data_IF_071431175141
#
_entry.id   IF_071431175141
#
_cell.length_a   1.000
_cell.length_b   1.000
_cell.length_c   1.000
_cell.angle_alpha   90.00
_cell.angle_beta   90.00
_cell.angle_gamma   90.00
#
_symmetry.space_group_name_H-M   'P 1'
#
loop_
_entity.id
_entity.type
_entity.pdbx_description
1 polymer ?
#
# COMPACT_ATOMS: atom_id res chain seq x y z
N UNK A 1 -24.18 7.53 5.50
CA UNK A 1 -22.75 6.56 5.88
C UNK A 1 -21.96 6.85 4.41
N UNK A 2 -21.04 6.64 4.30
CA UNK A 2 -20.24 6.64 3.29
C UNK A 2 -20.15 5.22 2.64
N UNK A 3 -20.49 4.95 1.66
CA UNK A 3 -20.52 3.20 1.14
C UNK A 3 -18.61 2.93 1.17
N UNK A 4 -18.77 1.49 2.10
CA UNK A 4 -16.64 1.19 2.14
C UNK A 4 -16.31 0.95 0.15
N UNK A 5 -15.13 1.39 0.47
CA UNK A 5 -14.26 1.27 -0.46
C UNK A 5 -14.08 -0.33 -0.63
N UNK A 6 -13.37 -0.89 0.54
CA UNK A 6 -13.13 -2.21 0.45
C UNK A 6 -13.75 -2.83 1.74
N UNK A 7 -14.52 -4.06 1.36
CA UNK A 7 -15.58 -5.05 2.14
C UNK A 7 -14.46 -6.10 2.41
N UNK A 8 -14.08 -6.71 4.05
CA UNK A 8 -13.29 -7.70 4.11
C UNK A 8 -14.34 -8.40 5.00
N UNK A 9 -15.45 -9.86 4.93
CA UNK A 9 -16.05 -10.57 5.58
C UNK A 9 -15.52 -11.95 5.55
N UNK A 10 -15.67 -12.17 7.29
CA UNK A 10 -15.26 -13.45 7.89
C UNK A 10 -14.09 -14.50 6.98
N UNK A 11 -13.25 -12.91 6.40
CA UNK A 11 -11.99 -13.57 6.50
C UNK A 11 -11.17 -14.43 7.36
N UNK A 12 -10.70 -15.85 6.45
CA UNK A 12 -10.00 -17.47 7.11
C UNK A 12 -9.03 -17.75 5.94
N UNK A 13 -8.26 -17.93 6.81
CA UNK A 13 -7.13 -18.60 6.15
C UNK A 13 -6.17 -19.58 7.58
N UNK A 14 -5.89 -20.99 6.84
CA UNK A 14 -4.79 -21.86 7.66
C UNK A 14 -3.50 -22.28 7.15
N UNK A 15 -2.81 -22.48 7.31
CA UNK A 15 -1.45 -23.13 7.11
C UNK A 15 -0.81 -24.34 7.96
N UNK A 16 -1.25 -25.52 7.15
CA UNK A 16 -1.56 -26.63 8.07
C UNK A 16 -2.58 -26.49 9.22
N UNK A 17 -2.12 -27.26 10.10
CA UNK A 17 -3.01 -27.35 11.56
C UNK A 17 -2.79 -25.78 12.25
N UNK A 18 -2.04 -24.87 11.90
CA UNK A 18 -2.25 -23.43 12.38
C UNK A 18 -3.48 -22.67 12.19
N UNK A 19 -3.86 -21.68 12.54
CA UNK A 19 -5.04 -20.81 12.07
C UNK A 19 -4.53 -19.42 12.15
N UNK A 20 -3.98 -18.78 11.01
CA UNK A 20 -3.76 -17.78 11.04
C UNK A 20 -4.62 -16.40 10.86
N UNK A 21 -5.62 -16.70 10.87
CA UNK A 21 -6.52 -15.53 10.63
C UNK A 21 -7.89 -16.69 10.44
N UNK A 22 -9.29 -15.84 11.37
CA UNK A 22 -10.32 -16.40 11.53
C UNK A 22 -11.42 -15.49 11.53
N UNK A 23 -11.72 -15.27 10.71
CA UNK A 23 -13.16 -14.93 10.90
C UNK A 23 -13.02 -13.80 10.77
N UNK A 24 -12.27 -13.17 10.15
CA UNK A 24 -11.55 -11.55 10.24
C UNK A 24 -12.54 -10.82 9.18
N UNK A 25 -13.60 -10.04 9.69
CA UNK A 25 -14.37 -8.57 8.87
C UNK A 25 -13.85 -7.67 9.46
N UNK A 26 -13.66 -6.22 8.53
CA UNK A 26 -13.79 -4.97 8.60
C UNK A 26 -14.29 -4.15 7.37
N UNK A 27 -14.34 -3.10 7.37
CA UNK A 27 -14.30 -1.76 6.18
C UNK A 27 -13.41 -1.26 6.00
N UNK A 28 -12.61 -0.92 4.89
CA UNK A 28 -11.54 0.65 4.45
C UNK A 28 -12.78 1.30 3.72
N UNK A 29 -12.26 2.76 4.06
CA UNK A 29 -13.40 3.91 3.44
C UNK A 29 -12.18 4.44 2.39
N UNK A 30 -12.68 5.27 1.58
CA UNK A 30 -11.86 6.30 0.99
C UNK A 30 -11.38 7.13 1.32
N UNK A 31 -9.95 7.89 1.42
CA UNK A 31 -9.91 8.63 2.44
C UNK A 31 -9.14 7.90 3.78
N UNK A 32 -9.17 7.07 4.18
CA UNK A 32 -8.86 6.82 5.69
C UNK A 32 -7.50 5.90 5.50
N UNK A 33 -7.52 6.16 7.08
CA UNK A 33 -5.84 5.99 7.45
C UNK A 33 -6.24 4.72 8.60
N UNK A 34 -6.39 3.44 8.00
CA UNK A 34 -6.87 2.19 8.94
C UNK A 34 -5.50 1.74 9.51
N UNK A 35 -5.05 1.45 10.93
CA UNK A 35 -4.11 0.77 11.51
C UNK A 35 -4.90 -0.38 11.70
N UNK A 36 -3.71 -1.49 11.94
CA UNK A 36 -3.75 -2.73 11.96
C UNK A 36 -2.65 -2.87 13.04
N UNK A 37 -3.28 -3.36 14.31
CA UNK A 37 -1.94 -3.79 15.33
C UNK A 37 -2.01 -4.87 15.92
N UNK A 38 -1.25 -5.43 16.57
CA UNK A 38 -1.35 -6.64 17.29
C UNK A 38 0.06 -7.32 17.84
N UNK A 39 -0.16 -8.15 18.60
CA UNK A 39 1.70 -8.79 18.57
C UNK A 39 2.01 -9.68 17.57
N UNK A 40 3.47 -10.15 17.20
CA UNK A 40 3.80 -10.94 16.54
C UNK A 40 3.36 -12.68 16.36
N UNK A 41 2.69 -12.56 15.00
CA UNK A 41 2.11 -13.70 14.75
C UNK A 41 0.45 -13.90 15.14
N UNK A 42 -0.23 -12.59 15.12
CA UNK A 42 -1.27 -11.95 15.08
C UNK A 42 -2.49 -12.48 13.89
N UNK A 43 -1.40 -12.37 12.76
CA UNK A 43 -2.14 -12.46 11.66
C UNK A 43 -1.75 -11.31 10.54
N UNK A 44 -1.64 -10.49 11.01
CA UNK A 44 -1.51 -8.64 10.29
C UNK A 44 -0.81 -9.41 9.07
N UNK A 45 0.18 -9.48 8.47
CA UNK A 45 0.84 -9.89 7.62
C UNK A 45 0.27 -10.71 6.56
N UNK A 46 -0.74 -11.94 7.27
CA UNK A 46 -1.16 -12.85 6.65
C UNK A 46 -2.63 -12.03 5.45
N UNK A 47 -3.25 -11.34 6.85
CA UNK A 47 -4.56 -10.18 6.24
C UNK A 47 -3.37 -9.43 4.65
N UNK A 48 -2.58 -8.81 5.24
CA UNK A 48 -1.93 -8.07 3.78
C UNK A 48 -1.95 -9.05 2.64
N UNK A 49 -1.38 -10.35 3.05
CA UNK A 49 -0.67 -10.87 1.73
C UNK A 49 -2.40 -11.87 1.35
N UNK A 50 -3.48 -11.67 1.56
CA UNK A 50 -4.59 -12.39 1.03
C UNK A 50 -4.95 -10.89 0.53
N UNK A 51 -5.07 -9.64 0.95
CA UNK A 51 -5.44 -8.36 0.61
C UNK A 51 -4.42 -7.92 -0.75
N UNK A 52 -3.51 -8.32 -1.27
CA UNK A 52 -2.75 -8.29 -2.19
C UNK A 52 -2.59 -9.36 -3.08
N UNK A 53 -3.64 -10.61 -2.91
CA UNK A 53 -3.31 -11.67 -3.99
C UNK A 53 -2.63 -12.43 -3.60
N UNK A 54 -1.05 -11.80 -2.73
CA UNK A 54 -0.10 -13.07 -2.58
C UNK A 54 -0.74 -14.30 -1.81
N UNK A 55 -1.61 -14.66 -1.06
CA UNK A 55 -2.08 -15.69 -0.56
C UNK A 55 -3.72 -15.80 -0.66
N UNK A 56 -4.14 -16.81 -1.29
CA UNK A 56 -5.53 -17.23 -1.05
C UNK A 56 -5.92 -17.34 -0.13
N UNK A 57 -7.86 -16.88 -0.02
CA UNK A 57 -8.13 -17.03 1.20
C UNK A 57 -9.17 -18.53 1.20
N UNK A 58 -9.21 -19.37 2.68
CA UNK A 58 -9.56 -20.34 2.54
C UNK A 58 -11.54 -20.23 3.02
N UNK A 59 -12.07 -19.34 3.35
CA UNK A 59 -13.17 -19.25 3.54
C UNK A 59 -12.99 -17.34 3.80
N UNK A 60 -14.55 -16.32 2.85
CA UNK A 60 -14.89 -15.45 3.58
C UNK A 60 -14.44 -14.51 2.23
N UNK A 61 -15.00 -12.94 2.43
CA UNK A 61 -14.96 -12.24 0.78
C UNK A 61 -13.87 -11.21 1.16
N UNK A 62 -13.58 -10.71 0.12
CA UNK A 62 -12.91 -9.36 -0.27
C UNK A 62 -13.68 -8.75 -1.02
N UNK A 63 -14.52 -8.16 -1.18
CA UNK A 63 -14.99 -7.16 -2.04
C UNK A 63 -14.35 -5.46 -2.47
N UNK A 64 -14.51 -4.75 -3.05
CA UNK A 64 -13.92 -3.49 -4.10
C UNK A 64 -14.72 -3.06 -4.90
N UNK A 65 -15.54 -1.73 -4.82
CA UNK A 65 -16.74 -1.41 -5.30
C UNK A 65 -17.47 -2.92 -6.05
N UNK A 66 -18.09 -3.81 -5.51
CA UNK A 66 -18.89 -4.61 -5.75
C UNK A 66 -18.01 -5.81 -6.61
N UNK A 67 -16.66 -5.67 -6.91
CA UNK A 67 -15.97 -6.88 -7.54
C UNK A 67 -15.09 -7.57 -6.48
N UNK A 68 -15.12 -8.81 -6.46
CA UNK A 68 -14.63 -9.96 -5.72
C UNK A 68 -12.98 -9.66 -6.07
N UNK A 69 -12.25 -9.65 -4.87
CA UNK A 69 -10.40 -9.40 -5.26
C UNK A 69 -10.17 -10.98 -5.15
N UNK A 70 -11.28 -11.92 -4.37
CA UNK A 70 -10.26 -13.47 -4.14
C UNK A 70 -10.41 -13.66 -5.65
N UNK A 71 -9.09 -15.04 -5.26
CA UNK A 71 -8.74 -15.81 -6.43
C UNK A 71 -7.94 -15.10 -7.76
N UNK A 72 -8.37 -13.49 -8.12
CA UNK A 72 -7.49 -12.57 -8.79
C UNK A 72 -6.23 -13.06 -8.73
N UNK A 73 -5.70 -12.89 -9.80
CA UNK A 73 -4.42 -12.24 -10.30
C UNK A 73 -3.65 -11.54 -9.76
N UNK A 74 -2.47 -11.43 -9.13
CA UNK A 74 -1.53 -9.93 -8.42
C UNK A 74 -2.15 -8.83 -9.20
N UNK A 75 -1.94 -8.60 -10.74
CA UNK A 75 -1.86 -7.40 -11.84
C UNK A 75 -3.17 -7.38 -11.58
N UNK A 76 -4.02 -8.23 -11.72
CA UNK A 76 -5.73 -7.72 -11.49
C UNK A 76 -6.16 -7.03 -10.59
N UNK A 77 -5.49 -7.32 -9.39
CA UNK A 77 -5.80 -6.63 -7.81
C UNK A 77 -5.02 -5.21 -8.01
N UNK A 78 -3.97 -5.28 -8.50
CA UNK A 78 -3.18 -3.80 -8.90
C UNK A 78 -4.00 -3.07 -9.49
N UNK A 79 -4.47 -3.65 -10.91
CA UNK A 79 -5.49 -2.54 -12.12
C UNK A 79 -7.00 -2.08 -11.04
N UNK A 80 -7.16 -2.98 -10.40
CA UNK A 80 -8.31 -2.37 -9.31
C UNK A 80 -7.89 -1.63 -8.28
N UNK A 81 -6.90 -1.05 -8.13
CA UNK A 81 -6.27 -0.80 -7.68
C UNK A 81 -5.93 -0.93 -5.90
N UNK A 82 -5.87 -2.05 -5.83
CA UNK A 82 -4.97 -2.24 -4.51
C UNK A 82 -3.57 -2.45 -5.18
N UNK A 83 -2.73 -1.18 -4.23
CA UNK A 83 -1.27 -1.30 -4.22
C UNK A 83 -0.48 -1.47 -2.90
N UNK A 84 0.48 -2.85 -2.90
CA UNK A 84 1.46 -2.88 -1.48
C UNK A 84 2.88 -2.38 -2.48
N UNK A 85 3.29 -1.78 -0.81
CA UNK A 85 4.67 -1.99 -0.99
C UNK A 85 5.05 -3.01 0.18
N UNK A 86 6.15 -3.45 -0.31
CA UNK A 86 6.59 -4.48 -0.17
C UNK A 86 7.95 -4.03 1.15
N UNK A 87 7.69 -5.05 1.30
CA UNK A 87 9.20 -5.42 3.13
C UNK A 87 10.58 -5.55 2.16
N UNK A 88 11.02 -5.87 0.83
CA UNK A 88 11.93 -6.49 0.38
C UNK A 88 11.79 -6.26 -0.77
N UNK A 89 11.18 -5.32 -1.57
CA UNK A 89 11.50 -4.58 -2.75
C UNK A 89 12.61 -3.46 -3.11
N UNK A 90 13.64 -4.42 -3.07
CA UNK A 90 14.87 -3.80 -3.41
C UNK A 90 14.70 -2.84 -4.83
N UNK A 91 15.18 -1.74 -5.17
CA UNK A 91 14.84 -1.07 -6.50
C UNK A 91 15.77 -1.75 -7.74
N UNK A 92 14.96 -1.32 -8.75
CA UNK A 92 16.15 -2.07 -10.23
C UNK A 92 17.56 -1.58 -9.45
N UNK A 93 18.86 -2.38 -9.59
CA UNK A 93 19.94 -1.43 -9.22
C UNK A 93 20.07 -1.05 -11.01
N UNK A 94 20.85 0.00 -11.16
CA UNK A 94 21.23 0.10 -12.08
C UNK A 94 20.35 1.51 -12.72
N UNK A 95 19.62 1.40 -12.60
CA UNK A 95 18.17 2.06 -13.25
C UNK A 95 18.11 3.64 -12.21
N UNK A 96 17.73 4.74 -12.60
CA UNK A 96 17.44 6.02 -11.98
C UNK A 96 16.12 6.14 -11.64
N UNK A 97 16.30 6.77 -10.38
CA UNK A 97 15.52 7.04 -9.50
C UNK A 97 13.58 7.47 -10.16
N UNK A 98 13.65 8.02 -11.35
CA UNK A 98 12.36 8.37 -12.37
C UNK A 98 12.39 7.10 -13.47
N UNK A 99 12.95 6.22 -13.61
CA UNK A 99 13.36 4.95 -14.54
C UNK A 99 12.16 3.91 -13.34
N UNK A 100 12.74 3.88 -12.43
CA UNK A 100 12.29 2.89 -11.07
C UNK A 100 10.78 2.98 -10.88
N UNK A 101 10.22 4.37 -10.88
CA UNK A 101 9.08 5.10 -10.44
C UNK A 101 8.10 4.94 -11.70
N UNK A 102 8.76 4.57 -12.81
CA UNK A 102 7.82 4.26 -14.15
C UNK A 102 7.80 2.68 -14.54
N UNK A 103 8.46 1.79 -13.81
CA UNK A 103 8.28 0.70 -13.94
C UNK A 103 6.73 0.57 -12.62
N UNK A 104 7.10 1.11 -11.77
CA UNK A 104 5.57 1.03 -11.32
C UNK A 104 3.85 1.52 -11.68
N UNK A 105 4.62 2.51 -12.48
CA UNK A 105 3.36 3.19 -13.41
C UNK A 105 3.01 2.09 -14.31
N UNK A 106 3.61 1.24 -14.90
CA UNK A 106 3.35 -0.10 -15.45
C UNK A 106 2.05 -0.70 -15.60
N UNK A 107 0.94 -0.47 -14.82
CA UNK A 107 -0.32 -1.06 -14.69
C UNK A 107 -0.96 0.05 -14.97
N UNK A 108 -0.83 0.98 -15.55
CA UNK A 108 -1.80 2.00 -16.13
C UNK A 108 -1.34 2.20 -17.35
N UNK A 109 -0.68 1.29 -17.93
CA UNK A 109 -0.53 1.18 -19.38
C UNK A 109 -1.44 0.50 -20.34
N UNK A 110 -2.48 0.39 -20.64
CA UNK A 110 -2.92 -0.40 -22.32
C UNK A 110 -1.65 -0.21 -23.00
N UNK A 111 -0.90 -1.33 -22.69
CA UNK A 111 0.28 -1.53 -23.55
C UNK A 111 -0.81 -2.68 -24.63
N UNK A 112 -1.07 -1.52 -25.89
CA UNK A 112 -1.44 -2.69 -26.97
C UNK A 112 -0.01 -2.91 -27.83
N UNK A 113 0.50 -4.36 -27.51
CA UNK A 113 2.16 -4.22 -28.23
C UNK A 113 2.30 -3.81 -29.68
N UNK A 114 1.31 -3.62 -30.46
CA UNK A 114 1.22 -2.29 -31.71
C UNK A 114 1.80 -0.81 -31.68
N UNK A 115 1.93 -0.30 -30.21
CA UNK A 115 1.83 0.78 -29.76
C UNK A 115 3.56 0.86 -29.70
N UNK A 116 4.47 0.04 -28.75
CA UNK A 116 5.58 -0.20 -29.23
C UNK A 116 6.92 -0.33 -30.24
N UNK A 117 5.67 -1.20 -31.26
CA UNK A 117 6.40 -1.73 -32.12
C UNK A 117 6.45 -0.61 -33.46
N UNK A 118 5.21 0.40 -32.88
CA UNK A 118 5.37 1.65 -34.59
C UNK A 118 6.23 2.85 -33.91
N UNK A 119 7.08 2.82 -33.14
CA UNK A 119 7.74 4.33 -32.57
C UNK A 119 7.20 5.58 -33.43
N UNK A 120 5.54 5.26 -32.82
CA UNK A 120 4.58 6.21 -33.45
C UNK A 120 4.52 7.75 -32.33
N UNK A 121 4.42 8.88 -33.56
CA UNK A 121 4.69 9.91 -32.22
C UNK A 121 3.50 9.87 -31.53
N UNK A 122 2.53 9.22 -31.17
CA UNK A 122 1.69 9.42 -29.81
C UNK A 122 1.76 7.84 -28.65
N UNK A 123 3.08 7.46 -29.08
CA UNK A 123 4.03 6.50 -28.18
C UNK A 123 4.78 7.54 -27.56
N UNK A 124 5.83 8.39 -28.28
CA UNK A 124 6.58 9.23 -27.77
C UNK A 124 5.79 10.17 -26.61
N UNK A 125 4.89 10.64 -26.83
CA UNK A 125 4.00 11.81 -26.22
C UNK A 125 3.38 10.69 -25.42
N UNK A 126 2.50 9.84 -25.34
CA UNK A 126 2.68 8.99 -23.95
C UNK A 126 3.52 8.54 -22.83
N UNK A 127 4.49 8.48 -23.56
CA UNK A 127 6.02 8.65 -22.48
C UNK A 127 6.43 9.65 -21.74
N UNK A 128 6.48 10.34 -22.35
CA UNK A 128 6.88 12.40 -22.20
C UNK A 128 6.02 12.50 -20.77
N UNK A 129 4.85 12.13 -20.89
CA UNK A 129 3.20 12.37 -20.02
C UNK A 129 3.51 11.64 -19.11
N UNK A 130 3.93 10.63 -19.18
CA UNK A 130 4.23 9.68 -17.84
C UNK A 130 5.35 10.01 -16.84
N UNK A 131 6.54 10.50 -18.05
CA UNK A 131 7.62 10.66 -16.90
C UNK A 131 7.20 12.09 -16.52
N UNK A 132 6.82 12.97 -16.76
CA UNK A 132 5.92 14.33 -16.16
C UNK A 132 5.11 14.07 -14.82
N UNK A 133 4.02 12.89 -14.95
CA UNK A 133 3.46 12.66 -14.28
C UNK A 133 4.67 11.85 -12.81
N UNK A 134 5.27 11.35 -13.19
CA UNK A 134 6.36 10.39 -12.50
C UNK A 134 7.18 11.56 -12.02
N UNK A 135 7.67 12.22 -12.52
CA UNK A 135 8.18 13.92 -12.38
C UNK A 135 7.58 14.31 -11.06
N UNK A 136 6.41 14.49 -10.99
CA UNK A 136 5.73 15.17 -9.96
C UNK A 136 5.46 14.14 -8.71
N UNK A 137 5.10 13.22 -8.96
CA UNK A 137 5.29 12.26 -8.03
C UNK A 137 6.19 12.08 -6.63
N UNK A 138 8.02 12.47 -7.87
CA UNK A 138 8.72 12.65 -6.94
C UNK A 138 9.11 14.03 -6.19
N UNK A 139 8.25 14.84 -6.34
CA UNK A 139 8.58 16.07 -6.68
C UNK A 139 7.30 15.96 -5.01
N UNK A 140 6.15 15.19 -4.87
CA UNK A 140 5.46 15.05 -3.82
C UNK A 140 5.97 14.30 -2.88
N UNK A 141 6.46 13.39 -3.00
CA UNK A 141 7.34 12.70 -1.97
C UNK A 141 9.40 12.98 -1.14
N UNK A 142 9.65 14.56 -2.31
CA UNK A 142 10.28 15.34 -1.93
C UNK A 142 11.86 14.74 -2.33
N UNK A 143 11.73 14.41 -3.25
CA UNK A 143 13.36 13.42 -3.54
C UNK A 143 13.08 14.09 -4.88
N UNK A 144 13.48 15.47 -5.65
CA UNK A 144 12.87 16.51 -6.59
C UNK A 144 14.58 16.43 -7.11
N UNK A 145 15.85 16.80 -6.21
CA UNK A 145 16.81 16.96 -6.37
C UNK A 145 17.60 15.60 -6.88
N UNK A 146 16.56 14.33 -6.72
CA UNK A 146 17.56 13.03 -7.00
C UNK A 146 16.98 12.35 -8.26
N UNK A 147 16.38 12.53 -9.14
CA UNK A 147 15.67 12.62 -10.51
C UNK A 147 16.21 11.36 -10.96
N UNK A 148 17.58 11.96 -11.70
CA UNK A 148 17.83 11.18 -12.77
C UNK A 148 19.72 10.34 -11.67
N UNK A 149 19.39 10.28 -10.55
CA UNK A 149 20.42 9.41 -9.43
C UNK A 149 19.96 7.86 -9.78
N UNK A 150 20.96 7.25 -9.73
CA UNK A 150 21.13 6.03 -9.70
C UNK A 150 20.44 5.48 -8.15
N UNK A 151 19.65 4.26 -8.45
CA UNK A 151 18.72 4.20 -6.97
C UNK A 151 19.62 3.39 -5.86
N UNK A 152 21.22 2.72 -6.51
CA UNK A 152 22.32 2.43 -5.91
C UNK A 152 22.56 3.71 -4.35
N UNK A 153 22.69 4.63 -5.06
CA UNK A 153 23.78 6.20 -4.27
C UNK A 153 22.37 6.59 -3.36
N UNK A 154 20.52 6.16 -3.22
CA UNK A 154 19.88 6.32 -2.07
C UNK A 154 20.42 5.96 -0.58
N UNK A 155 19.94 6.72 0.12
CA UNK A 155 20.10 6.86 1.44
C UNK A 155 18.75 5.37 1.87
N UNK A 156 18.70 4.97 3.36
CA UNK A 156 17.43 4.29 2.93
C UNK A 156 16.32 4.89 3.67
N UNK A 157 15.69 5.85 3.91
CA UNK A 157 14.76 6.60 4.18
C UNK A 157 14.19 7.30 2.57
N UNK A 158 15.44 7.64 1.81
CA UNK A 158 14.90 8.00 0.43
C UNK A 158 14.43 6.54 -0.63
N UNK A 159 15.11 5.53 -0.16
CA UNK A 159 14.61 4.12 -0.36
C UNK A 159 13.28 3.91 -0.23
N UNK A 160 12.96 4.40 0.89
CA UNK A 160 11.35 4.07 1.33
C UNK A 160 10.52 4.28 0.57
N UNK A 161 10.56 6.10 0.56
CA UNK A 161 10.13 7.24 -0.83
C UNK A 161 9.97 6.42 -1.60
N UNK A 162 10.83 6.26 -2.54
CA UNK A 162 11.30 5.50 -3.55
C UNK A 162 9.65 4.81 -3.57
N UNK A 163 9.87 3.46 -2.73
CA UNK A 163 8.75 2.42 -2.69
C UNK A 163 7.73 3.01 -2.64
N UNK A 164 6.92 4.28 -1.85
CA UNK A 164 5.97 4.99 -1.46
C UNK A 164 5.64 5.47 -3.05
N UNK A 165 6.66 6.24 -3.77
CA UNK A 165 6.63 7.01 -4.79
C UNK A 165 5.83 5.55 -6.30
N UNK A 166 6.60 4.44 -6.53
CA UNK A 166 6.15 3.19 -6.82
C UNK A 166 4.95 3.02 -7.40
N UNK A 167 4.59 2.56 -5.80
CA UNK A 167 2.85 2.43 -5.47
C UNK A 167 2.00 3.61 -5.76
N UNK A 168 2.29 4.84 -5.80
CA UNK A 168 1.45 6.09 -6.58
C UNK A 168 1.59 5.87 -7.32
N UNK A 169 2.93 5.63 -8.71
CA UNK A 169 2.82 5.47 -9.65
C UNK A 169 1.69 4.89 -10.29
N UNK A 170 1.12 3.16 -9.85
CA UNK A 170 0.17 2.72 -10.08
C UNK A 170 -1.38 3.26 -10.01
N UNK A 171 -1.64 4.15 -9.50
CA UNK A 171 -2.74 5.21 -9.22
C UNK A 171 -3.67 4.45 -8.04
N UNK A 172 -3.13 3.53 -7.13
CA UNK A 172 -3.90 3.13 -6.30
C UNK A 172 -5.06 4.16 -5.83
N UNK A 173 -6.42 3.00 -5.56
CA UNK A 173 -7.39 3.43 -4.36
C UNK A 173 -7.31 3.42 -3.21
N UNK A 174 -6.34 2.26 -2.76
CA UNK A 174 -6.09 1.47 -1.77
C UNK A 174 -4.64 0.90 -1.37
N UNK A 175 -3.69 1.79 -0.51
CA UNK A 175 -2.50 1.32 -0.09
C UNK A 175 -2.20 0.72 0.76
N UNK A 176 -1.21 -0.27 0.54
CA UNK A 176 -1.23 -1.33 2.13
C UNK A 176 0.66 -0.67 2.49
N UNK A 177 0.64 -0.50 3.66
CA UNK A 177 1.96 -0.60 4.43
C UNK A 177 2.17 -0.98 5.40
N UNK A 178 3.33 -1.97 5.05
CA UNK A 178 3.90 -2.66 6.29
C UNK A 178 5.15 -2.24 6.56
N UNK A 179 4.66 -1.56 8.23
CA UNK A 179 5.96 -1.43 8.58
C UNK A 179 6.89 0.29 7.90
N UNK A 180 5.94 0.93 7.70
CA UNK A 180 6.90 1.85 6.53
C UNK A 180 8.48 2.67 7.26
N UNK A 181 7.67 2.82 8.80
CA UNK A 181 8.60 3.80 9.59
C UNK A 181 9.88 2.99 10.33
N UNK A 182 10.03 2.05 9.98
CA UNK A 182 10.90 0.99 10.04
C UNK A 182 12.51 1.15 9.85
N UNK A 183 13.33 1.72 10.79
CA UNK A 183 14.68 2.14 10.28
C UNK A 183 15.13 3.64 9.95
N UNK A 184 13.59 3.99 10.01
CA UNK A 184 13.66 5.93 9.83
C UNK A 184 14.38 6.52 11.44
N UNK A 185 14.96 7.75 10.74
CA UNK A 185 15.18 8.84 11.89
C UNK A 185 14.09 9.30 11.93
N UNK A 186 14.40 9.89 13.36
CA UNK A 186 12.32 10.68 13.54
C UNK A 186 12.38 11.87 12.53
N UNK A 187 13.38 12.34 11.77
CA UNK A 187 12.86 13.31 11.29
C UNK A 187 12.40 13.12 9.98
N UNK A 188 13.18 11.69 9.21
CA UNK A 188 12.19 10.94 8.00
C UNK A 188 10.94 10.58 8.40
N UNK A 189 10.58 9.54 9.75
CA UNK A 189 9.63 9.33 9.63
C UNK A 189 8.37 10.32 9.99
N UNK A 190 8.98 11.38 10.66
CA UNK A 190 7.86 12.51 10.86
C UNK A 190 7.17 13.61 9.29
N UNK A 191 8.29 13.37 8.63
CA UNK A 191 8.45 13.42 6.75
C UNK A 191 7.37 12.46 5.95
N UNK A 192 7.68 11.32 6.50
CA UNK A 192 6.49 9.98 5.93
C UNK A 192 5.55 10.18 6.68
N UNK A 193 5.22 10.78 7.58
CA UNK A 193 3.89 10.40 8.61
C UNK A 193 2.90 11.95 7.46
N UNK A 194 3.82 13.06 7.34
CA UNK A 194 2.88 14.16 6.43
C UNK A 194 2.51 13.51 4.94
N UNK A 195 3.59 12.75 4.46
CA UNK A 195 3.35 12.10 3.32
C UNK A 195 2.21 11.44 3.22
N UNK A 196 2.02 10.48 4.36
CA UNK A 196 0.88 10.03 4.51
C UNK A 196 -0.55 10.09 4.46
N UNK A 197 -0.75 11.02 4.86
CA UNK A 197 -1.21 12.03 5.80
C UNK A 197 -2.01 12.73 4.07
N UNK A 198 -1.31 13.19 3.28
CA UNK A 198 -1.48 13.79 2.09
C UNK A 198 -2.01 12.81 1.32
N UNK A 199 -1.85 11.73 1.43
CA UNK A 199 -2.12 10.60 0.53
C UNK A 199 -3.41 10.16 0.44
N UNK A 200 -3.94 10.72 2.06
CA UNK A 200 -5.31 10.22 2.49
C UNK A 200 -5.92 11.37 1.96
N UNK A 201 -5.56 12.48 2.18
CA UNK A 201 -6.33 13.65 2.34
C UNK A 201 -6.94 14.20 0.81
N UNK A 202 -6.07 13.32 -0.70
CA UNK A 202 -6.51 12.55 -1.49
C UNK A 202 -7.70 11.86 -1.91
N UNK A 203 -7.71 11.62 -1.04
CA UNK A 203 -8.91 10.36 -1.23
C UNK A 203 -8.47 8.53 -1.47
N UNK A 204 -7.30 8.47 -1.18
CA UNK A 204 -6.44 7.02 -0.98
C UNK A 204 -6.45 6.73 0.05
N UNK A 205 -7.16 5.75 0.36
CA UNK A 205 -7.23 4.65 1.40
C UNK A 205 -6.19 4.09 2.15
N UNK A 206 -5.48 4.33 2.72
CA UNK A 206 -4.18 3.44 3.57
C UNK A 206 -4.55 2.29 4.78
N UNK A 207 -4.27 1.09 4.29
CA UNK A 207 -4.27 0.67 5.50
C UNK A 207 -2.74 0.36 6.30
N UNK A 208 -2.10 0.21 7.14
CA UNK A 208 -1.15 0.35 7.55
C UNK A 208 -0.99 -0.57 8.84
N UNK A 209 -0.02 -1.04 8.57
CA UNK A 209 0.62 -1.79 9.57
C UNK A 209 1.95 -1.60 10.62
N UNK A 210 1.71 -1.04 11.59
CA UNK A 210 3.01 -0.26 12.37
C UNK A 210 3.21 -1.14 13.89
N UNK A 211 4.17 -1.23 14.69
CA UNK A 211 4.66 -1.13 15.75
C UNK A 211 5.04 0.12 17.03
N UNK A 212 5.28 0.93 16.35
CA UNK A 212 5.66 2.21 16.61
C UNK A 212 4.15 2.88 16.71
N UNK A 213 3.87 2.78 18.18
CA UNK A 213 2.26 3.53 18.49
C UNK A 213 2.46 4.78 18.33
N UNK A 214 3.53 5.82 18.77
CA UNK A 214 4.04 7.57 18.20
C UNK A 214 4.09 7.79 16.86
N UNK A 215 4.51 6.60 15.74
CA UNK A 215 4.03 7.10 14.35
C UNK A 215 2.16 6.50 13.90
N UNK A 216 1.50 5.62 14.62
CA UNK A 216 0.83 5.05 13.81
C UNK A 216 -0.77 5.80 14.73
N UNK A 217 -0.20 6.29 16.04
CA UNK A 217 -1.62 6.98 16.46
C UNK A 217 -2.19 8.12 16.57
N UNK A 218 -1.70 9.42 15.71
CA UNK A 218 -1.33 10.30 15.49
C UNK A 218 -1.51 10.39 13.69
N UNK A 219 -1.57 9.28 13.09
CA UNK A 219 -2.15 8.98 11.66
C UNK A 219 -3.12 8.56 11.31
N UNK A 220 -3.84 7.52 12.10
CA UNK A 220 -4.89 6.81 12.04
C UNK A 220 -6.24 7.34 12.18
N UNK A 221 -7.28 7.02 11.90
CA UNK A 221 -8.51 7.45 12.39
C UNK A 221 -9.16 6.29 12.62
N UNK A 222 -9.02 5.11 12.42
CA UNK A 222 -9.21 4.29 13.11
C UNK A 222 -8.50 2.89 12.89
N UNK A 223 -8.27 2.32 13.82
CA UNK A 223 -7.41 0.97 14.34
C UNK A 223 -8.25 -0.30 14.99
N UNK A 224 -7.73 -1.31 14.03
CA UNK A 224 -8.24 -2.68 14.20
C UNK A 224 -7.00 -3.53 14.92
N UNK A 225 -7.72 -4.08 16.01
CA UNK A 225 -6.63 -4.89 16.52
C UNK A 225 -6.47 -6.01 16.28
N UNK A 226 -6.01 -6.87 15.69
CA UNK A 226 -5.71 -8.39 16.25
C UNK A 226 -5.11 -9.80 16.90
N UNK A 227 -5.44 -10.28 17.12
CA UNK A 227 -5.15 -11.02 18.72
C UNK A 227 -4.90 -12.65 17.98
N UNK A 228 -3.76 -13.63 17.76
CA UNK A 228 -4.26 -14.95 17.30
C UNK A 228 -5.06 -15.29 16.45
N UNK A 229 -5.24 -14.09 15.32
CA UNK A 229 -5.89 -14.54 14.24
C UNK A 229 -7.37 -13.98 14.30
N UNK A 230 -7.76 -13.38 15.16
CA UNK A 230 -8.84 -12.69 15.16
C UNK A 230 -8.99 -11.40 15.35
N UNK A 231 -10.07 -10.76 15.20
CA UNK A 231 -10.32 -9.61 15.76
C UNK A 231 -11.03 -9.14 16.77
N UNK A 232 -10.02 -8.42 17.42
CA UNK A 232 -10.83 -8.32 18.97
C UNK A 232 -11.16 -6.49 19.38
N UNK A 233 -10.59 -5.53 18.06
CA UNK A 233 -11.16 -4.42 18.39
C UNK A 233 -11.67 -3.91 17.54
N UNK A 234 -11.98 -3.13 17.30
CA UNK A 234 -12.05 -1.85 15.65
C UNK A 234 -12.56 -0.60 16.41
N UNK A 235 -11.95 0.74 16.44
CA UNK A 235 -12.83 2.07 17.02
C UNK A 235 -11.47 3.04 16.57
N UNK A 236 -11.57 3.74 17.55
CA UNK A 236 -11.19 5.32 17.12
C UNK A 236 -9.71 5.02 17.80
N UNK A 237 -8.69 5.60 17.75
CA UNK A 237 -7.07 5.33 18.13
C UNK A 237 -7.28 5.92 19.92
N UNK A 238 -7.91 6.85 20.13
CA UNK A 238 -8.60 7.42 21.54
C UNK A 238 -9.13 5.94 22.53
N UNK A 239 -10.01 5.42 21.95
CA UNK A 239 -10.80 4.03 22.29
C UNK A 239 -10.04 2.99 22.25
N UNK A 240 -9.32 2.97 21.25
CA UNK A 240 -8.41 1.49 21.17
C UNK A 240 -7.28 1.48 22.56
N UNK A 241 -6.64 2.60 22.52
CA UNK A 241 -5.80 3.22 23.90
C UNK A 241 -6.12 2.91 25.18
N UNK A 242 -7.45 3.30 25.41
CA UNK A 242 -8.33 2.99 27.03
C UNK A 242 -9.07 1.52 26.96
N UNK A 243 -9.16 0.94 25.96
CA UNK A 243 -9.54 -0.90 26.41
C UNK A 243 -8.61 -1.58 27.38
N UNK A 244 -8.47 -1.96 27.56
CA UNK A 244 -8.03 -2.79 28.71
C UNK A 244 -7.87 -4.28 28.27
N UNK A 245 -8.54 -4.88 27.56
CA UNK A 245 -8.89 -5.71 26.76
C UNK A 245 -7.44 -6.08 25.54
#
# INVERSE_FOLDING_TARGET
MSNPLLEIRELSKRFGGLIAVENVSFDIYAGEILGLIGPNGAGKTTIFNLLAGALKADAGSIIMDGKSLLYQPLHRIAELGVMRTFQHNSPFPGMSLVDNILVGAHTCFDSSWFSILTNSASAMRMEKEQRSRVVKLIEFVGLSELVETEVDNLSFGQGRLLELARALAGEPRVILLDEPAAGLTLNEADRLLKIIRDISDRGIAVLLIEHDMRFLMPLAQRVAVLNFGVKIADGAPDEIRRNPD
#
